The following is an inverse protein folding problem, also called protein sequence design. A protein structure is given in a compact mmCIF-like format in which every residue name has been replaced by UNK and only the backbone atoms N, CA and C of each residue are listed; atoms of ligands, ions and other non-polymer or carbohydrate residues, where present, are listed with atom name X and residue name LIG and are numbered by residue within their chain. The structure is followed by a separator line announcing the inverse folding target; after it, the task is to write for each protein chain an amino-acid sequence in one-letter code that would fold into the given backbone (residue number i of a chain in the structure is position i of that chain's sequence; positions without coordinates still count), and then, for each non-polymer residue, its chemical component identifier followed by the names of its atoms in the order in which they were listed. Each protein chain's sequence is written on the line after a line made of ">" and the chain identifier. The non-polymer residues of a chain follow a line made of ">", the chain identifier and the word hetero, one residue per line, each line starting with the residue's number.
data_IF_679649143258
#
_entry.id   IF_679649143258
#
_cell.length_a   1.000
_cell.length_b   1.000
_cell.length_c   1.000
_cell.angle_alpha   90.00
_cell.angle_beta   90.00
_cell.angle_gamma   90.00
#
_symmetry.space_group_name_H-M   'P 1'
#
loop_
_entity.id
_entity.type
_entity.pdbx_description
1 polymer ?
#
# COMPACT_ATOMS: atom_id res chain seq x y z
N UNK A 1 30.67 -20.26 -3.90
CA UNK A 1 28.98 -20.10 -3.20
C UNK A 1 28.37 -20.83 -3.96
N UNK A 2 28.34 -22.37 -4.25
CA UNK A 2 27.32 -23.55 -4.91
C UNK A 2 26.06 -23.08 -4.66
N UNK A 3 25.57 -22.72 -3.54
CA UNK A 3 24.06 -22.56 -2.64
C UNK A 3 23.28 -21.55 -4.10
N UNK A 4 23.47 -20.97 -4.29
CA UNK A 4 22.83 -20.02 -5.50
C UNK A 4 22.73 -20.06 -7.11
N UNK A 5 23.44 -21.25 -7.86
CA UNK A 5 23.95 -21.24 -9.13
C UNK A 5 22.81 -21.64 -9.73
N UNK A 6 21.45 -22.20 -8.89
CA UNK A 6 20.09 -22.62 -9.78
C UNK A 6 18.87 -21.94 -9.64
N UNK A 7 19.48 -20.52 -8.87
CA UNK A 7 18.36 -19.45 -8.95
C UNK A 7 18.57 -18.59 -9.82
N UNK A 8 17.11 -18.42 -10.53
CA UNK A 8 17.14 -17.36 -11.49
C UNK A 8 16.84 -15.96 -11.68
N UNK A 9 16.00 -15.95 -10.53
CA UNK A 9 15.82 -14.58 -9.98
C UNK A 9 15.58 -14.63 -8.20
N UNK A 10 15.92 -13.35 -7.96
CA UNK A 10 14.90 -12.97 -5.88
C UNK A 10 13.94 -11.83 -6.19
N UNK A 11 12.80 -11.89 -6.35
CA UNK A 11 11.83 -10.56 -5.74
C UNK A 11 11.48 -10.22 -4.39
N UNK A 12 12.23 -9.35 -4.28
CA UNK A 12 12.29 -8.81 -2.66
C UNK A 12 10.92 -7.95 -2.61
N UNK A 13 9.86 -7.92 -1.85
CA UNK A 13 9.06 -7.03 -1.46
C UNK A 13 9.45 -6.25 -0.41
N UNK A 14 9.60 -5.13 -0.42
CA UNK A 14 9.66 -3.87 0.72
C UNK A 14 8.61 -2.85 0.40
N UNK A 15 9.09 -2.08 0.52
CA UNK A 15 7.45 -1.01 1.02
C UNK A 15 7.46 0.48 0.92
N UNK A 16 6.79 1.36 0.53
CA UNK A 16 7.25 2.78 0.31
C UNK A 16 7.10 3.78 1.40
N UNK A 17 6.93 2.95 2.79
CA UNK A 17 7.11 3.64 4.46
C UNK A 17 8.56 3.92 4.54
N UNK A 18 9.44 3.09 4.07
CA UNK A 18 10.70 3.69 4.13
C UNK A 18 11.18 4.53 3.21
N UNK A 19 10.54 5.35 2.59
CA UNK A 19 10.66 6.90 2.30
C UNK A 19 10.29 7.87 3.34
N UNK A 20 9.65 7.37 4.55
CA UNK A 20 8.96 8.67 5.30
C UNK A 20 8.14 9.38 4.95
N UNK A 21 8.49 10.30 5.97
CA UNK A 21 7.27 11.98 5.31
C UNK A 21 7.93 12.43 3.60
N UNK A 22 6.80 12.69 3.14
CA UNK A 22 7.29 13.22 1.74
C UNK A 22 7.83 14.57 1.53
N UNK A 23 9.30 14.62 1.72
CA UNK A 23 9.87 16.04 1.21
C UNK A 23 9.56 16.46 -0.08
N UNK A 24 8.94 15.72 -0.88
CA UNK A 24 8.49 16.22 -2.27
C UNK A 24 7.64 15.02 -2.70
N UNK A 25 6.52 15.15 -4.07
CA UNK A 25 5.79 14.26 -4.58
C UNK A 25 5.97 14.52 -6.06
N UNK A 26 5.55 13.85 -7.02
CA UNK A 26 5.82 12.18 -6.56
C UNK A 26 7.24 12.01 -6.05
N UNK A 27 6.77 10.32 -5.25
CA UNK A 27 7.96 9.91 -4.63
C UNK A 27 8.91 8.84 -5.69
N UNK A 28 9.78 9.07 -5.89
CA UNK A 28 10.75 8.24 -6.95
C UNK A 28 11.64 7.93 -6.31
N UNK A 29 12.28 6.20 -6.79
CA UNK A 29 13.39 5.58 -6.26
C UNK A 29 14.49 6.36 -5.74
N UNK A 30 15.15 7.42 -6.37
CA UNK A 30 16.03 8.21 -5.47
C UNK A 30 15.81 8.96 -4.16
N UNK A 31 14.97 8.66 -3.77
CA UNK A 31 14.40 9.30 -2.43
C UNK A 31 15.21 8.90 -1.40
N UNK A 32 16.11 9.89 -0.50
CA UNK A 32 16.46 9.18 0.75
C UNK A 32 15.99 8.43 1.54
N UNK A 33 16.04 7.27 2.67
CA UNK A 33 15.31 6.41 2.72
C UNK A 33 15.51 7.07 4.36
N UNK A 34 14.22 6.94 4.90
CA UNK A 34 13.99 7.33 6.37
C UNK A 34 13.07 6.49 7.41
N UNK A 35 14.01 5.75 8.06
CA UNK A 35 13.35 5.26 8.81
C UNK A 35 12.89 5.93 10.08
N UNK A 36 10.88 6.11 9.73
CA UNK A 36 10.35 6.46 10.68
C UNK A 36 9.53 5.84 11.86
N UNK A 37 9.53 4.13 11.49
CA UNK A 37 9.58 3.76 12.56
C UNK A 37 9.86 2.12 12.34
N UNK A 38 9.95 1.29 13.70
CA UNK A 38 10.85 0.28 13.72
C UNK A 38 10.62 -0.68 12.42
N UNK A 39 9.25 -0.95 11.65
CA UNK A 39 9.04 -1.65 10.94
C UNK A 39 9.84 -0.98 9.52
N UNK A 40 9.45 0.46 9.42
CA UNK A 40 10.41 1.11 8.08
C UNK A 40 11.59 0.78 7.74
N UNK A 41 12.63 1.43 9.46
CA UNK A 41 13.28 0.64 9.56
C UNK A 41 14.23 -0.76 9.40
N UNK A 42 13.44 -1.67 9.70
CA UNK A 42 13.70 -3.39 9.36
C UNK A 42 13.75 -3.47 7.84
N UNK A 43 12.53 -2.37 7.33
CA UNK A 43 12.62 -2.83 5.53
C UNK A 43 13.86 -1.93 5.23
N UNK A 44 14.67 -0.96 5.73
CA UNK A 44 15.24 -0.34 4.66
C UNK A 44 16.55 -0.73 5.01
N UNK A 45 16.49 -1.77 6.45
CA UNK A 45 17.98 -2.59 6.46
C UNK A 45 17.86 -3.63 5.05
N UNK A 46 16.43 -4.47 5.29
CA UNK A 46 16.61 -5.56 4.08
C UNK A 46 16.88 -5.23 2.86
N UNK A 47 16.65 -4.29 2.52
CA UNK A 47 16.72 -3.27 1.25
C UNK A 47 18.44 -3.36 1.01
N UNK A 48 18.98 -2.79 1.66
CA UNK A 48 20.13 -2.89 1.46
C UNK A 48 21.27 -3.58 1.84
N UNK A 49 20.63 -4.82 2.37
CA UNK A 49 20.82 -5.96 2.95
C UNK A 49 21.25 -6.91 1.22
N UNK A 50 20.13 -6.64 0.63
CA UNK A 50 19.82 -7.40 -0.69
C UNK A 50 20.48 -6.68 -1.81
N UNK A 51 20.34 -5.36 -2.01
CA UNK A 51 21.17 -4.38 -2.41
C UNK A 51 23.28 -5.01 -2.81
N UNK A 52 23.65 -5.23 -0.96
CA UNK A 52 24.90 -5.67 -1.36
C UNK A 52 25.23 -7.08 -1.65
N UNK A 53 24.21 -7.30 -1.66
CA UNK A 53 24.09 -9.26 -1.94
C UNK A 53 24.24 -9.30 -4.07
N UNK A 54 23.45 -8.51 -4.28
CA UNK A 54 23.36 -8.13 -5.87
C UNK A 54 24.81 -7.19 -6.62
N UNK A 55 25.22 -6.33 -5.47
CA UNK A 55 26.64 -5.85 -5.39
C UNK A 55 27.74 -6.59 -5.38
N UNK A 56 27.71 -7.69 -4.38
CA UNK A 56 29.19 -8.07 -4.17
C UNK A 56 29.12 -9.64 -4.49
N UNK A 57 28.11 -9.96 -4.96
CA UNK A 57 27.72 -11.47 -5.87
C UNK A 57 26.84 -11.70 -6.81
N UNK A 58 26.68 -10.41 -7.63
CA UNK A 58 26.01 -10.62 -8.55
C UNK A 58 24.79 -11.57 -8.58
N UNK A 59 24.23 -11.53 -7.63
CA UNK A 59 22.63 -12.16 -7.06
C UNK A 59 21.19 -11.40 -8.19
N UNK A 60 21.08 -12.21 -9.02
CA UNK A 60 19.72 -11.70 -9.68
C UNK A 60 18.60 -11.52 -8.95
N UNK A 61 18.37 -9.97 -7.88
CA UNK A 61 17.80 -9.74 -6.79
C UNK A 61 17.40 -8.48 -7.60
N UNK A 62 15.46 -8.09 -7.47
CA UNK A 62 14.84 -7.35 -7.68
C UNK A 62 14.07 -6.58 -6.41
N UNK A 63 14.33 -5.41 -6.18
CA UNK A 63 13.34 -4.70 -5.36
C UNK A 63 12.17 -4.05 -5.37
N UNK A 64 11.17 -4.08 -5.00
CA UNK A 64 10.07 -3.79 -5.56
C UNK A 64 8.88 -3.06 -4.22
N UNK A 65 8.64 -1.69 -4.30
CA UNK A 65 8.56 -0.86 -3.22
C UNK A 65 6.64 -0.55 -3.66
N UNK A 66 5.75 -1.44 -3.33
CA UNK A 66 4.34 -1.18 -3.16
C UNK A 66 4.10 -0.23 -2.06
N UNK A 67 3.33 0.66 -3.23
CA UNK A 67 2.44 1.59 -2.40
C UNK A 67 1.36 1.16 -1.86
N UNK A 68 0.33 2.24 -1.07
CA UNK A 68 -0.93 1.24 -0.37
C UNK A 68 -1.59 0.47 -1.39
N UNK A 69 -1.28 -1.01 -0.90
CA UNK A 69 -2.22 -2.19 -1.51
C UNK A 69 -3.16 -2.53 -0.76
N UNK A 70 -4.56 -2.31 -1.70
CA UNK A 70 -5.91 -2.59 -0.70
C UNK A 70 -6.56 -3.94 -1.59
N UNK A 71 -7.46 -4.58 -1.14
CA UNK A 71 -8.26 -5.85 -1.15
C UNK A 71 -9.18 -6.37 -0.66
N UNK A 72 -9.61 -7.07 -1.26
CA UNK A 72 -9.96 -8.55 -0.51
C UNK A 72 -9.23 -9.18 0.27
N UNK A 73 -8.93 -9.51 2.09
CA UNK A 73 -8.30 -10.27 2.70
C UNK A 73 -7.57 -9.28 3.53
N UNK A 74 -7.38 -7.69 3.13
CA UNK A 74 -6.51 -6.69 4.25
C UNK A 74 -6.87 -6.81 5.29
N UNK A 75 -5.65 -6.32 5.92
CA UNK A 75 -5.90 -6.51 7.71
C UNK A 75 -6.91 -5.38 8.41
N UNK A 76 -7.79 -5.56 8.99
CA UNK A 76 -8.87 -4.84 9.92
C UNK A 76 -8.25 -3.68 10.20
N UNK A 77 -6.69 -3.62 10.55
CA UNK A 77 -6.54 -2.28 10.59
C UNK A 77 -6.36 -1.22 9.71
N UNK A 78 -6.10 -2.17 8.53
CA UNK A 78 -6.41 -0.93 7.47
C UNK A 78 -7.65 -0.04 7.54
N UNK A 79 -7.69 1.11 6.50
CA UNK A 79 -8.69 2.09 6.81
C UNK A 79 -9.91 1.80 6.21
N UNK A 80 -9.30 0.96 4.95
CA UNK A 80 -10.46 0.62 3.82
C UNK A 80 -11.57 -0.26 4.53
N UNK A 81 -10.82 -1.75 5.27
CA UNK A 81 -11.66 -2.67 6.00
C UNK A 81 -12.22 -1.56 7.43
N UNK A 82 -12.12 -1.07 7.99
CA UNK A 82 -12.41 -0.53 9.25
C UNK A 82 -13.25 0.51 8.76
N UNK A 83 -13.22 1.24 7.69
CA UNK A 83 -14.80 1.99 7.22
C UNK A 83 -15.85 1.22 6.78
N UNK A 84 -15.52 -0.03 6.03
CA UNK A 84 -16.24 -0.70 5.64
C UNK A 84 -17.68 -1.50 6.68
N UNK A 85 -16.52 -1.80 7.52
CA UNK A 85 -17.05 -3.25 8.23
C UNK A 85 -17.54 -2.07 9.82
N UNK A 86 -18.28 -0.71 9.93
CA UNK A 86 -18.39 -0.15 10.34
C UNK A 86 -20.01 0.61 9.43
N UNK A 87 -20.21 0.60 8.14
CA UNK A 87 -21.12 0.46 7.31
C UNK A 87 -21.70 -0.23 7.41
N UNK A 88 -21.45 -1.34 7.04
CA UNK A 88 -22.13 -2.69 6.68
C UNK A 88 -22.77 -3.36 8.28
N UNK A 89 -22.14 -2.74 9.76
CA UNK A 89 -22.52 -2.75 10.90
C UNK A 89 -24.30 -2.09 11.00
N UNK A 90 -24.56 -0.77 10.15
CA UNK A 90 -25.82 -0.06 9.72
C UNK A 90 -24.99 1.27 10.50
N UNK A 91 -23.77 1.79 11.05
CA UNK A 91 -23.68 2.68 11.38
C UNK A 91 -23.44 3.69 10.64
N UNK A 92 -24.32 4.93 10.24
CA UNK A 92 -23.71 5.84 9.36
C UNK A 92 -23.28 7.02 10.14
N UNK A 93 -22.83 7.06 11.07
CA UNK A 93 -21.87 8.04 12.14
C UNK A 93 -20.41 6.78 11.76
N UNK A 94 -19.04 7.79 11.51
CA UNK A 94 -18.02 6.60 11.94
C UNK A 94 -16.23 7.24 12.90
N UNK A 95 -16.29 6.73 13.10
CA UNK A 95 -14.89 7.06 13.96
C UNK A 95 -13.91 6.85 13.41
N UNK A 96 -12.74 8.15 12.47
CA UNK A 96 -11.37 8.30 12.30
C UNK A 96 -10.29 9.09 12.73
N UNK A 97 -9.49 9.10 12.62
CA UNK A 97 -8.55 9.45 12.86
C UNK A 97 -8.23 10.61 12.27
N UNK A 98 -7.15 11.17 11.61
CA UNK A 98 -6.85 12.15 10.76
C UNK A 98 -7.48 12.34 9.40
N UNK A 99 -7.96 13.15 8.85
CA UNK A 99 -8.65 12.95 7.54
C UNK A 99 -7.80 13.56 6.55
N UNK A 100 -6.92 14.25 6.52
CA UNK A 100 -6.19 15.37 5.52
C UNK A 100 -5.06 14.07 4.70
N UNK A 101 -4.53 13.15 5.36
CA UNK A 101 -3.27 12.44 4.84
C UNK A 101 -3.58 12.15 3.84
N UNK A 102 -3.05 11.51 2.55
CA UNK A 102 -3.31 11.31 1.35
C UNK A 102 -2.33 10.03 1.30
N UNK A 103 -3.23 9.42 0.10
CA UNK A 103 -2.55 7.38 0.52
C UNK A 103 -2.67 7.64 -1.64
N UNK A 104 -1.46 7.12 -1.92
CA UNK A 104 -1.37 6.43 -3.38
C UNK A 104 -2.01 4.77 -3.42
N UNK A 105 -3.75 4.24 -3.48
CA UNK A 105 -4.19 3.41 -3.48
C UNK A 105 -4.12 2.44 -4.30
N UNK A 106 -3.77 1.08 -4.67
CA UNK A 106 -3.17 0.21 -5.86
C UNK A 106 -3.89 -0.94 -5.30
N UNK A 107 -4.74 -1.21 -6.14
CA UNK A 107 -5.75 -2.38 -5.53
C UNK A 107 -4.84 -3.89 -5.96
N UNK A 108 -5.47 -5.07 -5.20
CA UNK A 108 -3.94 -6.20 -5.04
C UNK A 108 -4.42 -6.66 -6.30
N UNK A 109 -4.97 -7.16 -7.13
CA UNK A 109 -4.62 -7.55 -8.37
C UNK A 109 -3.66 -6.52 -9.32
N UNK A 110 -3.58 -5.37 -9.58
CA UNK A 110 -2.82 -4.34 -10.35
C UNK A 110 -1.13 -4.48 -9.52
N UNK A 111 -1.80 -4.61 -8.21
CA UNK A 111 -0.12 -4.80 -7.11
C UNK A 111 0.58 -6.00 -7.59
N UNK A 112 -0.22 -7.40 -7.69
CA UNK A 112 0.37 -8.45 -8.38
C UNK A 112 0.82 -8.55 -9.86
N UNK A 113 -0.14 -8.11 -10.84
CA UNK A 113 0.53 -7.77 -11.83
C UNK A 113 1.34 -7.66 -12.23
N UNK A 114 2.05 -6.27 -11.69
CA UNK A 114 3.21 -5.11 -11.33
C UNK A 114 4.36 -5.65 -10.45
N UNK A 115 4.06 -6.91 -9.53
CA UNK A 115 5.54 -7.90 -9.46
C UNK A 115 5.70 -8.51 -10.37
N UNK A 116 4.52 -8.96 -10.97
CA UNK A 116 4.90 -10.20 -11.89
C UNK A 116 5.63 -9.57 -13.46
N UNK A 117 5.24 -8.42 -13.75
CA UNK A 117 5.48 -7.89 -14.66
C UNK A 117 7.78 -7.56 -14.55
N UNK A 118 7.38 -6.95 -12.93
CA UNK A 118 8.84 -6.55 -12.86
C UNK A 118 9.91 -8.08 -12.42
N UNK A 119 8.95 -9.24 -12.47
CA UNK A 119 9.59 -10.24 -12.58
C UNK A 119 10.46 -10.88 -13.95
N UNK A 120 9.14 -10.64 -15.13
CA UNK A 120 9.73 -10.90 -16.15
C UNK A 120 10.23 -9.56 -16.91
N UNK A 121 10.71 -8.61 -16.67
CA UNK A 121 11.86 -7.81 -16.93
C UNK A 121 13.00 -7.98 -16.51
N UNK A 122 14.07 -8.40 -17.79
CA UNK A 122 15.52 -8.03 -17.69
C UNK A 122 16.56 -7.24 -17.19
N UNK A 123 15.92 -5.66 -17.06
CA UNK A 123 16.30 -4.54 -17.01
C UNK A 123 16.74 -4.20 -15.68
N UNK A 124 15.70 -4.75 -14.43
CA UNK A 124 15.24 -4.29 -13.60
C UNK A 124 16.54 -4.85 -12.38
N UNK A 125 17.46 -5.53 -12.59
CA UNK A 125 18.55 -6.12 -11.25
C UNK A 125 19.31 -5.57 -10.45
N UNK A 126 19.25 -5.75 -9.57
CA UNK A 126 19.73 -4.29 -8.73
C UNK A 126 19.25 -3.60 -8.24
N UNK A 127 17.91 -3.19 -8.59
CA UNK A 127 17.51 -1.94 -8.59
C UNK A 127 16.22 -1.98 -7.95
N UNK A 128 15.89 -1.02 -7.43
CA UNK A 128 14.12 -0.68 -6.76
C UNK A 128 13.18 -0.28 -7.87
N UNK A 129 12.16 -0.58 -8.30
CA UNK A 129 10.98 -0.55 -8.65
C UNK A 129 9.74 0.00 -7.44
N UNK A 130 8.96 1.03 -7.57
CA UNK A 130 8.05 1.09 -6.92
C UNK A 130 6.68 1.27 -7.62
N UNK A 131 5.98 0.67 -7.28
CA UNK A 131 4.07 0.23 -7.67
C UNK A 131 3.74 1.45 -7.10
N UNK A 132 2.66 2.29 -7.73
CA UNK A 132 1.81 2.85 -7.56
C UNK A 132 0.74 3.27 -8.87
N UNK A 133 -0.45 4.02 -8.16
CA UNK A 133 -0.70 4.24 -9.00
C UNK A 133 -0.67 6.41 -10.24
N UNK A 134 0.03 6.38 -8.97
CA UNK A 134 0.52 8.30 -9.29
C UNK A 134 -0.88 8.93 -9.55
N UNK A 135 -1.77 8.41 -8.39
CA UNK A 135 -2.96 9.10 -7.83
C UNK A 135 -3.19 8.88 -6.46
N UNK A 136 -3.49 10.15 -5.78
CA UNK A 136 -3.98 10.12 -4.17
C UNK A 136 -4.79 10.92 -3.70
N UNK A 137 -5.66 10.10 -2.52
CA UNK A 137 -6.77 10.78 -2.44
C UNK A 137 -6.59 10.39 -0.37
N UNK A 138 -7.22 11.58 -0.46
CA UNK A 138 -7.19 11.84 1.59
C UNK A 138 -8.29 10.53 1.81
N UNK A 139 -8.12 10.50 3.28
CA UNK A 139 -8.57 9.77 4.17
C UNK A 139 -10.41 10.06 4.31
N UNK A 140 -10.31 11.51 4.14
CA UNK A 140 -12.05 11.81 4.28
C UNK A 140 -12.58 11.79 3.29
N UNK A 141 -11.93 12.31 1.91
CA UNK A 141 -12.43 11.80 0.63
C UNK A 141 -12.81 10.56 0.40
N UNK A 142 -12.15 9.46 0.92
CA UNK A 142 -11.73 7.84 0.54
C UNK A 142 -12.94 7.52 1.32
N UNK A 143 -13.17 8.10 2.57
CA UNK A 143 -14.42 7.53 3.39
C UNK A 143 -15.82 7.98 2.61
N UNK A 144 -16.16 9.15 1.94
CA UNK A 144 -17.01 9.42 1.29
C UNK A 144 -17.36 8.62 0.24
N UNK A 145 -16.33 8.45 -0.84
CA UNK A 145 -16.28 7.39 -1.54
C UNK A 145 -16.73 6.31 -1.35
N UNK A 146 -16.79 5.68 -0.17
CA UNK A 146 -16.72 4.06 -0.04
C UNK A 146 -17.93 3.98 0.33
N UNK A 147 -18.57 4.95 1.41
CA UNK A 147 -20.08 5.42 1.42
C UNK A 147 -21.01 5.66 0.43
N UNK A 148 -20.47 6.48 -0.31
CA UNK A 148 -21.14 6.85 -1.84
C UNK A 148 -21.48 5.53 -2.42
N UNK A 149 -20.80 4.54 -2.43
CA UNK A 149 -20.53 3.23 -3.48
C UNK A 149 -21.76 2.16 -2.38
N UNK A 150 -21.52 2.02 -1.37
CA UNK A 150 -22.58 2.00 -0.49
C UNK A 150 -24.05 2.28 -0.46
N UNK A 151 -24.19 3.54 -1.00
CA UNK A 151 -25.44 4.37 -0.90
C UNK A 151 -26.11 4.90 0.28
N UNK A 152 -24.85 5.27 1.30
CA UNK A 152 -25.00 5.52 2.73
C UNK A 152 -24.77 7.07 3.07
N UNK A 153 -25.53 8.00 3.33
CA UNK A 153 -25.23 9.55 4.42
C UNK A 153 -24.08 9.19 5.09
N UNK A 154 -23.14 9.57 5.26
CA UNK A 154 -22.22 9.20 6.06
C UNK A 154 -21.63 10.77 6.88
N UNK A 155 -21.53 10.60 8.06
CA UNK A 155 -21.05 11.46 9.32
C UNK A 155 -19.49 11.13 9.36
N UNK A 156 -19.03 11.50 9.63
CA UNK A 156 -17.31 11.44 10.01
C UNK A 156 -17.09 12.44 11.53
N UNK A 157 -16.85 11.39 12.65
CA UNK A 157 -16.26 12.18 13.57
C UNK A 157 -14.86 11.78 13.47
N UNK A 158 -13.92 13.02 14.25
CA UNK A 158 -12.75 12.63 14.11
C UNK A 158 -12.37 12.43 15.66
N UNK A 159 -11.85 11.12 16.09
CA UNK A 159 -11.29 10.85 17.66
C UNK A 159 -9.59 11.49 17.73
N UNK A 160 -9.14 12.17 19.02
CA UNK A 160 -8.09 12.19 18.93
C UNK A 160 -7.13 10.65 19.22
N UNK A 161 -7.83 10.04 20.32
CA UNK A 161 -7.15 8.38 20.41
C UNK A 161 -6.55 7.98 19.20
N UNK A 162 -7.17 8.21 17.97
CA UNK A 162 -7.10 7.38 16.48
C UNK A 162 -5.99 8.58 15.91
N UNK A 163 -5.52 9.44 15.83
CA UNK A 163 -4.50 10.25 15.65
C UNK A 163 -2.82 9.58 16.28
N UNK A 164 -2.40 9.33 15.00
CA UNK A 164 -0.84 9.07 14.94
C UNK A 164 -0.11 9.93 15.96
N UNK A 165 0.94 9.70 16.17
CA UNK A 165 1.60 11.10 16.88
C UNK A 165 2.19 11.39 15.85
N UNK A 166 2.53 13.14 15.81
CA UNK A 166 2.75 13.61 14.90
C UNK A 166 4.12 13.41 13.63
N UNK A 167 4.96 12.89 14.63
CA UNK A 167 6.39 12.74 14.13
C UNK A 167 6.66 11.21 13.63
N UNK A 168 4.94 10.15 13.58
CA UNK A 168 5.32 8.99 12.94
C UNK A 168 4.29 8.76 11.77
N UNK A 169 3.25 10.42 12.40
CA UNK A 169 2.86 10.32 10.48
C UNK A 169 2.96 10.92 9.45
N UNK A 170 2.67 9.59 8.52
CA UNK A 170 3.26 10.18 7.05
C UNK A 170 1.79 11.09 6.08
N UNK A 171 2.02 12.33 5.95
CA UNK A 171 0.63 13.25 5.52
C UNK A 171 0.58 12.66 3.53
N UNK A 172 1.66 12.38 3.31
CA UNK A 172 1.43 12.18 1.93
C UNK A 172 2.18 10.92 1.40
N UNK A 173 1.41 10.32 0.63
CA UNK A 173 2.12 9.14 -0.08
C UNK A 173 1.53 9.35 -1.59
N UNK A 174 2.45 9.43 -2.55
CA UNK A 174 2.04 9.85 -4.36
C UNK A 174 3.42 9.00 -4.49
N UNK A 175 3.01 7.98 -5.53
CA UNK A 175 4.21 7.28 -5.75
C UNK A 175 4.23 7.94 -7.18
N UNK A 176 5.89 8.10 -7.93
CA UNK A 176 6.35 8.28 -9.40
C UNK A 176 6.56 6.32 -9.66
N UNK A 177 5.78 6.18 -10.50
CA UNK A 177 5.34 4.99 -11.41
C UNK A 177 6.21 5.05 -12.88
N UNK A 178 6.72 5.86 -13.31
CA UNK A 178 7.45 6.28 -14.63
C UNK A 178 8.55 5.03 -14.20
N UNK A 179 8.95 4.78 -13.30
CA UNK A 179 9.96 3.61 -13.97
C UNK A 179 9.81 2.32 -14.54
N UNK A 180 8.31 2.11 -13.55
CA UNK A 180 7.89 0.79 -13.43
C UNK A 180 6.98 1.12 -15.03
N UNK A 181 6.48 1.87 -15.48
CA UNK A 181 5.95 2.04 -17.27
C UNK A 181 6.89 2.20 -17.78
N UNK A 182 8.27 2.09 -17.46
CA UNK A 182 9.72 2.15 -18.82
C UNK A 182 9.66 1.04 -18.87
N UNK A 183 10.07 0.50 -17.63
CA UNK A 183 10.80 -1.42 -18.19
C UNK A 183 9.68 -2.17 -18.20
N UNK A 184 8.51 -2.16 -17.93
CA UNK A 184 7.13 -3.15 -17.90
C UNK A 184 5.69 -2.69 -18.86
N UNK A 185 5.21 -3.65 -19.20
CA UNK A 185 4.02 -3.32 -19.48
C UNK A 185 3.11 -3.68 -18.65
N UNK A 186 2.81 -2.71 -17.42
CA UNK A 186 2.29 -2.76 -16.23
C UNK A 186 1.17 -1.72 -17.19
N UNK A 187 0.26 -2.26 -16.54
CA UNK A 187 -1.22 -1.38 -16.81
C UNK A 187 -2.63 -1.81 -15.84
N UNK A 188 -2.71 -0.84 -14.93
CA UNK A 188 -3.64 -1.04 -13.87
C UNK A 188 -4.79 -1.13 -14.21
N UNK A 189 -5.75 -2.10 -14.13
CA UNK A 189 -7.06 -2.36 -14.14
C UNK A 189 -7.94 -1.96 -13.81
N UNK A 190 -8.04 -1.72 -12.59
CA UNK A 190 -9.01 -1.11 -11.50
C UNK A 190 -8.77 0.67 -11.31
N UNK A 191 -10.12 0.99 -11.74
CA UNK A 191 -10.26 2.70 -11.16
C UNK A 191 -10.42 2.00 -9.34
N UNK A 192 -10.44 3.17 -8.53
CA UNK A 192 -10.30 3.16 -7.27
C UNK A 192 -11.68 2.80 -7.02
N UNK A 193 -12.69 3.25 -7.80
CA UNK A 193 -14.29 2.73 -7.56
C UNK A 193 -14.57 1.40 -7.40
N UNK A 194 -13.40 0.94 -8.39
CA UNK A 194 -14.01 -0.16 -9.15
C UNK A 194 -13.55 -1.58 -7.83
N UNK A 195 -11.99 -1.59 -7.10
CA UNK A 195 -11.53 -2.05 -6.09
C UNK A 195 -12.02 -2.03 -5.30
N UNK A 196 -12.55 -1.04 -5.03
CA UNK A 196 -14.00 -0.52 -3.94
C UNK A 196 -14.95 -1.74 -3.76
N UNK A 197 -15.18 -1.69 -4.57
CA UNK A 197 -16.67 -2.13 -5.12
C UNK A 197 -16.52 -3.76 -4.54
N UNK A 198 -15.66 -4.10 -5.22
CA UNK A 198 -14.94 -5.74 -5.35
C UNK A 198 -14.41 -5.77 -3.70
N UNK A 199 -13.88 -5.25 -3.05
CA UNK A 199 -13.66 -5.11 -1.28
C UNK A 199 -15.08 -5.26 -0.90
N UNK A 200 -15.73 -4.25 -1.14
CA UNK A 200 -17.58 -4.49 -0.41
C UNK A 200 -18.05 -5.48 -0.86
N UNK A 201 -18.30 -5.67 -1.89
CA UNK A 201 -19.03 -7.12 -2.15
C UNK A 201 -18.02 -8.42 -1.43
N UNK A 202 -17.03 -8.27 -1.49
CA UNK A 202 -16.15 -9.48 -0.28
C UNK A 202 -16.55 -9.65 1.19
N UNK A 203 -16.73 -8.19 1.54
CA UNK A 203 -16.89 -8.07 2.60
C UNK A 203 -18.25 -8.17 3.26
N UNK A 204 -19.54 -8.07 2.77
CA UNK A 204 -20.54 -8.33 2.54
C UNK A 204 -21.30 -9.95 2.72
N UNK A 205 -20.05 -10.75 2.56
CA UNK A 205 -20.34 -12.11 2.98
C UNK A 205 -20.33 -12.31 4.20
N UNK A 206 -21.09 -13.29 4.79
CA UNK A 206 -21.34 -13.42 6.65
C UNK A 206 -19.54 -13.82 6.91
N UNK A 207 -19.08 -14.82 6.38
CA UNK A 207 -18.20 -15.25 6.67
C UNK A 207 -16.49 -14.45 6.67
N UNK A 208 -16.91 -13.45 5.76
CA UNK A 208 -15.53 -12.79 5.42
C UNK A 208 -16.00 -11.16 6.50
N UNK A 209 -17.01 -10.78 6.71
CA UNK A 209 -17.31 -10.07 7.71
C UNK A 209 -16.95 -10.12 8.94
N UNK A 210 -17.37 -11.63 9.32
CA UNK A 210 -16.81 -12.36 10.56
C UNK A 210 -15.33 -11.80 11.35
N UNK A 211 -14.64 -12.03 10.41
CA UNK A 211 -13.31 -11.05 10.92
C UNK A 211 -13.32 -9.76 11.67
N UNK A 212 -13.61 -8.90 11.14
CA UNK A 212 -14.15 -7.80 11.18
C UNK A 212 -15.03 -6.80 11.86
N UNK A 213 -14.40 -6.97 13.45
CA UNK A 213 -14.63 -6.30 14.77
C UNK A 213 -14.97 -5.05 14.37
N UNK A 214 -16.33 -4.34 14.16
CA UNK A 214 -17.00 -2.61 13.94
C UNK A 214 -17.05 -2.21 15.19
N UNK A 215 -16.92 -2.41 16.44
CA UNK A 215 -16.63 -2.31 17.79
C UNK A 215 -15.32 -1.80 18.56
N UNK A 216 -14.51 -2.56 17.71
CA UNK A 216 -12.96 -2.49 18.64
C UNK A 216 -12.34 -1.84 16.99
N UNK A 217 -11.31 -0.52 18.19
CA UNK A 217 -9.99 -0.43 17.56
C UNK A 217 -8.87 -1.19 17.37
N UNK A 218 -8.81 -1.63 16.34
CA UNK A 218 -7.95 -2.72 15.94
C UNK A 218 -6.52 -2.46 15.64
N UNK A 219 -5.75 -2.14 16.96
CA UNK A 219 -4.48 -1.38 17.24
C UNK A 219 -3.14 -2.64 16.81
#
# INVERSE_FOLDING_TARGET
>A
TTLFRSLEQILITSTSETYGTAQYVPIDEKRPLVGQSPYSASKIAADQLAISYYKSFELPIKLVRPFNTYGPRQSARAIIPTIISQLLNGKTEIELGSLSPTRDLTFVNDTCIGLEDIYKSNSLFGQVTNIGMNSEISIGNLAQLIAKTMNIQLTIKSREERIRPENSEVERLLCDNLKLLKHTDWNPKYSLEQGITEVIEWMKKPENLNYFKSDRYNV
#
